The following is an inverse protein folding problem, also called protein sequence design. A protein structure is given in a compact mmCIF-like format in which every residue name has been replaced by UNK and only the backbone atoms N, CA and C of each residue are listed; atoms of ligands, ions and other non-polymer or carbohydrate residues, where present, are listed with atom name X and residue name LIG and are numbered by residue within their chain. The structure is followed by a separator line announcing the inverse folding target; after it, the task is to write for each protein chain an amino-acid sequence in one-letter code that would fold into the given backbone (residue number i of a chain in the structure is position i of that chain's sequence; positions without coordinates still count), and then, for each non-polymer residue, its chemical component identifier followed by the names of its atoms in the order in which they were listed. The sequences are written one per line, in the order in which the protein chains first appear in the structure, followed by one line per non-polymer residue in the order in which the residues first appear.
data_IF_680273375828
#
_entry.id   IF_680273375828
#
_cell.length_a   1.000
_cell.length_b   1.000
_cell.length_c   1.000
_cell.angle_alpha   90.00
_cell.angle_beta   90.00
_cell.angle_gamma   90.00
#
_symmetry.space_group_name_H-M   'P 1'
#
loop_
_entity.id
_entity.type
_entity.pdbx_description
1 polymer ?
#
# COMPACT_ATOMS: atom_id res chain seq x y z
N UNK A 1 -2.20 10.54 -2.92
CA UNK A 1 -1.69 12.25 -2.72
C UNK A 1 -2.82 13.35 -3.00
N UNK A 2 -3.52 12.79 -3.98
CA UNK A 2 -4.68 14.13 -4.81
C UNK A 2 -6.30 13.90 -4.50
N UNK A 3 -6.70 12.77 -3.91
CA UNK A 3 -8.21 12.41 -3.79
C UNK A 3 -9.09 12.88 -2.64
N UNK A 4 -8.31 13.64 -1.74
CA UNK A 4 -9.35 14.40 -0.91
C UNK A 4 -9.04 15.86 -1.55
N UNK A 5 -8.55 16.39 -2.26
CA UNK A 5 -9.29 17.77 -3.12
C UNK A 5 -10.21 17.50 -4.27
N UNK A 6 -10.78 16.55 -4.20
CA UNK A 6 -11.82 16.25 -5.01
C UNK A 6 -13.17 16.63 -4.21
N UNK A 7 -14.48 17.19 -4.10
CA UNK A 7 -15.24 17.02 -3.72
C UNK A 7 -16.37 16.80 -4.52
N UNK A 8 -17.58 15.81 -4.36
CA UNK A 8 -17.00 14.43 -3.04
C UNK A 8 -15.56 14.19 -3.84
N UNK A 9 -15.21 12.78 -2.74
CA UNK A 9 -14.13 12.44 -2.74
C UNK A 9 -14.16 11.08 -4.46
N UNK A 10 -12.95 10.77 -4.68
CA UNK A 10 -13.38 9.54 -5.62
C UNK A 10 -13.54 8.16 -4.44
N UNK A 11 -13.98 6.91 -5.22
CA UNK A 11 -14.23 5.85 -4.96
C UNK A 11 -13.04 5.03 -4.28
N UNK A 12 -13.19 4.96 -3.35
CA UNK A 12 -12.08 3.85 -2.80
C UNK A 12 -12.35 2.30 -3.12
N UNK A 13 -11.20 1.87 -4.43
CA UNK A 13 -11.52 0.23 -4.90
C UNK A 13 -11.24 -0.90 -3.58
N UNK A 14 -10.62 -0.36 -2.48
CA UNK A 14 -9.94 -1.33 -1.40
C UNK A 14 -11.03 -1.60 -0.54
N UNK A 15 -12.11 -0.93 -0.41
CA UNK A 15 -13.22 -0.95 0.21
C UNK A 15 -14.27 -2.01 0.12
N UNK A 16 -14.28 -2.92 1.19
CA UNK A 16 -15.46 -3.78 0.96
C UNK A 16 -16.59 -3.57 0.13
N UNK A 17 -17.19 -2.07 0.31
CA UNK A 17 -19.00 -2.02 -0.22
C UNK A 17 -18.46 -0.92 -1.59
N UNK A 18 -17.19 -0.86 -2.03
CA UNK A 18 -16.97 -0.36 -3.02
C UNK A 18 -17.70 -0.28 -4.39
N UNK A 19 -17.76 0.69 -5.47
CA UNK A 19 -18.36 0.11 -6.61
C UNK A 19 -17.55 -1.20 -7.38
N UNK A 20 -16.54 -1.62 -7.47
CA UNK A 20 -16.24 -2.58 -8.05
C UNK A 20 -16.37 -3.92 -7.12
N UNK A 21 -17.05 -4.07 -5.54
CA UNK A 21 -18.07 -4.83 -5.15
C UNK A 21 -19.24 -5.16 -5.26
N UNK A 22 -19.96 -4.37 -6.54
CA UNK A 22 -20.79 -4.04 -6.73
C UNK A 22 -20.75 -5.44 -8.08
N UNK A 23 -22.07 -5.76 -9.16
CA UNK A 23 -22.12 -6.14 -10.39
C UNK A 23 -21.20 -5.47 -11.30
N UNK A 24 -20.64 -6.17 -12.12
CA UNK A 24 -19.99 -5.53 -13.35
C UNK A 24 -21.17 -4.53 -14.08
N UNK A 25 -22.47 -4.61 -14.27
CA UNK A 25 -23.15 -3.45 -14.74
C UNK A 25 -23.68 -2.39 -14.06
N UNK A 26 -23.36 -2.52 -12.40
CA UNK A 26 -23.32 -1.55 -11.67
C UNK A 26 -21.92 -0.50 -12.22
N UNK A 27 -20.83 -1.26 -11.96
CA UNK A 27 -19.49 -0.27 -12.31
C UNK A 27 -19.43 0.43 -13.87
N UNK A 28 -19.78 -0.71 -14.84
CA UNK A 28 -20.22 0.22 -16.16
C UNK A 28 -21.24 0.59 -15.68
N UNK A 29 -22.43 1.21 -15.60
CA UNK A 29 -23.85 2.74 -15.42
C UNK A 29 -22.35 3.61 -14.84
N UNK A 30 -21.85 3.31 -13.31
CA UNK A 30 -21.17 4.31 -12.84
C UNK A 30 -19.99 4.68 -13.90
N UNK A 31 -18.75 4.18 -14.58
CA UNK A 31 -18.23 4.63 -15.53
C UNK A 31 -18.93 5.72 -17.25
N UNK A 32 -19.98 5.12 -17.63
CA UNK A 32 -20.72 6.13 -18.46
C UNK A 32 -21.43 7.01 -17.79
N UNK A 33 -22.08 7.10 -17.07
CA UNK A 33 -22.79 8.43 -16.01
C UNK A 33 -21.86 9.27 -15.27
N UNK A 34 -20.56 9.04 -14.42
CA UNK A 34 -19.77 8.99 -13.25
C UNK A 34 -20.77 9.71 -12.55
N UNK A 35 -19.83 10.31 -11.56
CA UNK A 35 -20.76 11.32 -10.25
C UNK A 35 -21.42 12.03 -10.37
N UNK A 36 -21.21 12.81 -10.96
CA UNK A 36 -22.60 14.07 -10.86
C UNK A 36 -23.69 13.87 -11.41
N UNK A 37 -24.91 14.22 -10.55
CA UNK A 37 -26.28 14.32 -10.98
C UNK A 37 -27.08 12.82 -10.71
N UNK A 38 -26.39 12.17 -9.77
CA UNK A 38 -27.04 10.92 -8.86
C UNK A 38 -28.51 11.60 -7.94
N UNK A 39 -29.35 10.94 -8.10
CA UNK A 39 -30.74 11.36 -7.06
C UNK A 39 -30.08 10.71 -5.74
N UNK A 40 -30.65 12.04 -4.60
CA UNK A 40 -29.76 11.72 -3.23
C UNK A 40 -30.22 10.91 -2.87
N UNK A 41 -31.63 9.46 -3.03
CA UNK A 41 -30.99 8.42 -2.74
C UNK A 41 -29.86 6.92 -3.07
N UNK A 42 -29.10 7.74 -3.59
CA UNK A 42 -27.44 6.82 -3.83
C UNK A 42 -26.40 7.73 -3.06
N UNK A 43 -26.48 8.41 -2.35
CA UNK A 43 -25.68 9.13 -1.43
C UNK A 43 -25.49 8.13 -0.37
N UNK A 44 -24.46 7.62 -0.54
CA UNK A 44 -23.18 8.47 -0.05
C UNK A 44 -22.63 8.47 -1.16
N UNK A 45 -22.76 7.70 -2.23
CA UNK A 45 -21.64 7.52 -3.59
C UNK A 45 -21.28 8.66 -4.78
N UNK A 46 -21.93 9.63 -4.27
CA UNK A 46 -21.31 10.82 -4.95
C UNK A 46 -20.18 11.02 -5.39
N UNK A 47 -19.74 11.04 -6.28
CA UNK A 47 -18.30 11.07 -6.79
C UNK A 47 -17.82 12.63 -7.70
N UNK A 48 -16.54 12.68 -7.72
CA UNK A 48 -16.41 14.26 -8.68
C UNK A 48 -15.58 12.99 -10.28
N UNK A 49 -15.80 11.97 -10.20
CA UNK A 49 -15.72 10.96 -11.30
C UNK A 49 -16.64 11.72 -12.41
N UNK A 50 -16.08 12.33 -13.61
CA UNK A 50 -17.12 12.74 -15.03
C UNK A 50 -17.42 11.45 -15.66
N UNK A 51 -18.77 11.78 -16.37
CA UNK A 51 -19.23 11.19 -17.43
C UNK A 51 -18.44 10.79 -18.72
N UNK A 52 -18.09 9.37 -18.67
CA UNK A 52 -17.60 8.96 -20.14
C UNK A 52 -18.46 8.28 -21.07
N UNK A 53 -19.29 8.48 -20.98
CA UNK A 53 -20.29 8.39 -22.11
C UNK A 53 -20.32 9.19 -22.90
N UNK A 54 -19.71 8.51 -24.67
CA UNK A 54 -19.35 9.69 -25.80
C UNK A 54 -18.16 9.70 -25.77
N UNK A 55 -17.61 8.85 -24.98
CA UNK A 55 -15.83 9.37 -24.74
C UNK A 55 -15.34 8.27 -24.85
N UNK A 56 -15.86 7.45 -24.32
CA UNK A 56 -15.50 5.60 -24.82
C UNK A 56 -16.40 4.89 -25.10
N UNK A 57 -16.30 3.74 -25.70
CA UNK A 57 -16.87 2.92 -26.19
C UNK A 57 -17.14 1.88 -25.12
N UNK A 58 -18.34 0.84 -25.28
CA UNK A 58 -18.89 -0.37 -24.01
C UNK A 58 -17.86 -0.89 -24.23
N UNK A 59 -16.99 -1.63 -24.86
CA UNK A 59 -15.93 -2.30 -25.21
C UNK A 59 -14.82 -1.95 -24.72
N UNK A 60 -14.52 -0.64 -24.44
CA UNK A 60 -13.44 0.10 -23.96
C UNK A 60 -13.81 0.06 -22.08
N UNK A 61 -15.01 0.33 -21.97
CA UNK A 61 -15.30 0.38 -20.36
C UNK A 61 -15.18 -1.54 -20.08
N UNK A 62 -15.95 -2.13 -20.67
CA UNK A 62 -15.97 -3.28 -20.40
C UNK A 62 -14.41 -3.69 -19.82
N UNK A 63 -13.58 -3.69 -20.90
CA UNK A 63 -11.75 -3.73 -20.26
C UNK A 63 -11.31 -3.29 -19.72
N UNK A 64 -11.61 -2.13 -19.43
CA UNK A 64 -11.51 -1.38 -17.91
C UNK A 64 -11.66 -1.80 -16.43
N UNK A 65 -12.88 -2.34 -16.64
CA UNK A 65 -13.47 -2.72 -15.26
C UNK A 65 -13.03 -4.32 -15.33
N UNK A 66 -12.62 -4.94 -16.15
CA UNK A 66 -12.28 -6.21 -16.07
C UNK A 66 -10.15 -5.90 -15.48
N UNK A 67 -9.61 -4.85 -16.17
CA UNK A 67 -8.60 -4.30 -15.57
C UNK A 67 -8.20 -3.98 -14.12
N UNK A 68 -9.42 -3.21 -14.03
CA UNK A 68 -9.53 -2.52 -12.02
C UNK A 68 -9.53 -4.09 -11.33
N UNK A 69 -10.71 -4.51 -11.81
CA UNK A 69 -10.94 -5.78 -11.30
C UNK A 69 -10.05 -7.07 -10.38
N UNK A 70 -9.13 -7.58 -11.86
CA UNK A 70 -7.97 -8.04 -11.96
C UNK A 70 -6.79 -7.38 -10.73
N UNK A 71 -6.51 -6.02 -11.11
CA UNK A 71 -5.80 -5.26 -10.36
C UNK A 71 -5.85 -5.34 -9.19
N UNK A 72 -7.48 -5.25 -8.23
CA UNK A 72 -7.86 -5.38 -7.27
C UNK A 72 -7.75 -6.85 -6.29
N UNK A 73 -7.69 -7.97 -7.09
CA UNK A 73 -7.74 -9.38 -6.61
C UNK A 73 -6.24 -9.32 -5.99
N UNK A 74 -5.26 -9.07 -6.71
CA UNK A 74 -3.68 -8.85 -6.19
C UNK A 74 -3.45 -7.88 -5.16
N UNK A 75 -4.22 -6.80 -5.01
CA UNK A 75 -4.15 -5.81 -3.98
C UNK A 75 -4.69 -6.49 -2.69
N UNK A 76 -5.88 -7.17 -3.28
CA UNK A 76 -6.73 -8.14 -1.91
C UNK A 76 -5.71 -8.93 -1.10
N UNK A 77 -4.79 -9.39 -1.89
CA UNK A 77 -3.76 -10.01 -1.11
C UNK A 77 -3.19 -9.29 -0.16
N UNK A 78 -3.34 -8.76 0.30
CA UNK A 78 -2.81 -8.06 1.67
C UNK A 78 -2.55 -8.97 2.77
N UNK A 79 -1.20 -9.60 3.47
CA UNK A 79 -0.98 -10.31 4.46
C UNK A 79 -1.95 -10.04 5.38
N UNK A 80 -2.86 -10.74 5.85
CA UNK A 80 -3.47 -10.71 7.30
C UNK A 80 -2.80 -11.12 8.33
N UNK A 81 -2.51 -10.84 9.71
CA UNK A 81 -1.95 -10.46 10.58
C UNK A 81 -1.65 -12.71 10.72
N UNK A 82 -2.48 -13.23 10.43
CA UNK A 82 -2.76 -14.54 10.42
C UNK A 82 -2.03 -15.40 9.56
N UNK A 83 -1.54 -14.68 8.14
CA UNK A 83 -0.73 -15.47 7.32
C UNK A 83 0.46 -16.10 8.24
N UNK A 84 1.00 -17.50 8.41
CA UNK A 84 2.69 -17.65 8.32
C UNK A 84 3.35 -17.00 7.65
N UNK A 85 4.63 -16.65 8.39
CA UNK A 85 5.60 -15.78 7.59
C UNK A 85 6.29 -16.92 6.98
N UNK A 86 6.14 -15.97 5.51
CA UNK A 86 6.91 -16.95 4.64
C UNK A 86 8.37 -16.34 4.73
N UNK A 87 9.38 -17.43 4.38
CA UNK A 87 11.07 -17.13 4.57
C UNK A 87 11.36 -16.73 3.20
N UNK A 88 10.52 -17.60 2.44
CA UNK A 88 10.86 -17.04 1.02
C UNK A 88 10.91 -15.79 0.27
N UNK A 89 9.76 -15.13 0.91
CA UNK A 89 8.80 -13.80 0.53
C UNK A 89 10.07 -12.81 1.44
N UNK A 90 10.05 -12.98 2.83
CA UNK A 90 11.22 -12.35 3.41
C UNK A 90 12.21 -12.24 2.90
N UNK A 91 12.84 -13.18 2.46
CA UNK A 91 14.21 -13.02 1.78
C UNK A 91 14.20 -12.25 0.64
N UNK A 92 13.25 -12.25 -0.05
CA UNK A 92 12.98 -11.37 -1.54
C UNK A 92 12.47 -9.79 -1.51
N UNK A 93 12.00 -9.59 -0.15
CA UNK A 93 11.81 -8.08 0.53
C UNK A 93 12.71 -7.93 0.52
N UNK A 94 13.73 -8.49 1.69
CA UNK A 94 15.46 -8.13 2.04
C UNK A 94 16.01 -7.65 1.38
N UNK A 95 16.23 -8.70 0.23
CA UNK A 95 17.20 -8.66 -0.65
C UNK A 95 16.92 -7.09 -1.73
N UNK A 96 15.95 -6.72 -2.35
CA UNK A 96 15.05 -5.97 -2.71
C UNK A 96 15.26 -4.72 -1.84
N UNK A 97 14.67 -4.53 -0.96
CA UNK A 97 14.60 -3.06 -0.23
C UNK A 97 15.53 -2.42 1.29
N UNK A 98 16.11 -3.98 1.89
CA UNK A 98 16.94 -3.79 2.85
C UNK A 98 18.88 -4.10 2.71
N UNK A 99 19.16 -5.16 2.08
CA UNK A 99 20.25 -5.35 1.64
C UNK A 99 21.40 -4.25 0.68
N UNK A 100 21.00 -3.19 0.44
CA UNK A 100 21.60 -2.36 -0.60
C UNK A 100 22.08 -1.15 0.54
N UNK A 101 21.55 -1.27 1.94
CA UNK A 101 22.11 -0.60 2.91
C UNK A 101 23.01 -1.66 3.99
N UNK A 102 21.87 -2.55 4.20
CA UNK A 102 22.77 -3.67 5.53
C UNK A 102 23.55 -4.65 5.04
N UNK A 103 23.87 -5.00 3.66
CA UNK A 103 24.12 -6.19 2.95
C UNK A 103 22.74 -7.24 3.04
N UNK A 104 23.70 -8.50 2.73
CA UNK A 104 23.24 -9.51 2.36
C UNK A 104 23.05 -10.31 3.73
N UNK A 105 24.22 -10.23 4.55
CA UNK A 105 23.91 -10.79 5.74
C UNK A 105 23.86 -9.39 6.75
N UNK A 106 23.13 -8.46 6.35
CA UNK A 106 22.82 -7.49 8.04
C UNK A 106 23.92 -6.74 8.01
N UNK A 107 25.06 -7.12 8.28
CA UNK A 107 26.46 -6.55 8.78
C UNK A 107 25.97 -4.93 8.54
N UNK A 108 25.46 -4.22 8.04
CA UNK A 108 25.37 -2.68 7.79
C UNK A 108 26.49 -2.40 6.67
N UNK A 109 27.10 -3.49 5.81
CA UNK A 109 28.29 -3.56 4.66
C UNK A 109 27.40 -3.53 3.44
N UNK A 110 26.17 -3.09 2.96
CA UNK A 110 25.26 -2.86 1.83
C UNK A 110 26.24 -1.70 1.00
N UNK A 111 26.11 -1.74 -0.08
CA UNK A 111 26.73 -1.38 -1.69
C UNK A 111 26.86 0.41 -1.13
N UNK A 112 25.15 0.89 -0.47
CA UNK A 112 25.27 2.40 -0.09
C UNK A 112 25.82 2.59 1.35
N UNK A 113 26.25 1.56 2.28
CA UNK A 113 26.51 1.62 3.69
C UNK A 113 27.94 3.03 3.77
N UNK A 114 28.68 3.07 2.67
CA UNK A 114 29.93 4.06 2.87
C UNK A 114 29.55 5.46 2.35
N UNK A 115 28.15 5.51 1.68
CA UNK A 115 26.95 6.61 1.23
C UNK A 115 25.95 7.43 2.23
N UNK A 116 25.87 6.41 3.38
CA UNK A 116 25.00 6.73 3.96
C UNK A 116 25.16 7.19 5.49
N UNK A 117 24.70 8.66 5.80
CA UNK A 117 24.67 9.03 6.77
C UNK A 117 23.33 9.11 8.04
N UNK A 118 23.40 8.56 9.36
CA UNK A 118 24.90 7.49 9.99
C UNK A 118 24.63 6.82 9.24
N UNK A 119 25.70 5.84 9.18
CA UNK A 119 25.68 4.36 9.26
C UNK A 119 25.20 3.52 9.01
N UNK A 120 24.41 2.47 8.29
CA UNK A 120 23.59 1.41 8.51
C UNK A 120 23.96 0.57 9.85
N UNK A 121 22.87 -0.06 10.41
CA UNK A 121 23.41 -0.36 11.33
C UNK A 121 23.83 -1.97 10.87
N UNK A 122 24.97 -2.69 12.03
CA UNK A 122 24.81 -3.98 11.73
C UNK A 122 23.62 -4.98 12.55
N UNK A 123 22.34 -5.29 11.99
CA UNK A 123 21.61 -6.18 12.17
C UNK A 123 21.86 -7.61 12.80
N UNK A 124 23.18 -8.28 12.95
CA UNK A 124 23.70 -9.77 13.87
C UNK A 124 23.58 -8.89 14.82
N UNK A 125 23.91 -7.82 15.20
CA UNK A 125 24.50 -7.57 16.81
C UNK A 125 23.00 -7.20 17.84
N UNK A 126 21.90 -7.48 17.57
CA UNK A 126 20.68 -7.45 18.17
C UNK A 126 20.21 -6.27 18.87
N UNK A 127 20.99 -5.45 18.47
CA UNK A 127 20.82 -3.64 19.18
C UNK A 127 19.67 -3.14 18.32
N UNK A 128 18.24 -2.55 18.99
CA UNK A 128 17.33 -1.45 18.73
C UNK A 128 17.89 -0.23 19.28
N UNK A 129 17.77 0.76 18.45
CA UNK A 129 18.56 2.33 18.58
C UNK A 129 17.36 3.16 18.83
N UNK A 130 16.12 2.73 18.41
CA UNK A 130 14.61 3.47 18.62
C UNK A 130 13.50 2.39 18.97
N UNK A 131 13.53 2.64 20.29
CA UNK A 131 13.38 1.41 21.29
C UNK A 131 11.99 2.37 22.70
N UNK A 132 10.66 1.71 22.74
CA UNK A 132 10.09 1.81 23.88
C UNK A 132 10.74 0.95 24.98
N UNK A 133 11.17 0.27 25.52
CA UNK A 133 11.75 -0.76 26.24
C UNK A 133 12.75 0.15 26.83
N UNK A 134 12.95 -0.14 27.87
CA UNK A 134 14.13 0.47 28.87
C UNK A 134 15.20 0.67 28.71
N UNK A 135 16.47 1.35 28.64
CA UNK A 135 17.11 0.90 28.36
C UNK A 135 17.96 -0.48 29.90
N UNK A 136 18.68 -1.24 29.28
CA UNK A 136 19.29 -2.26 29.95
C UNK A 136 18.34 -3.54 29.72
N UNK A 137 17.45 -3.24 29.00
CA UNK A 137 16.36 -4.57 28.97
C UNK A 137 16.50 -4.52 27.53
N UNK A 138 16.57 -6.40 27.04
CA UNK A 138 16.18 -6.32 25.46
C UNK A 138 15.06 -6.16 25.14
N UNK A 139 15.03 -5.38 23.80
CA UNK A 139 13.79 -4.83 23.17
C UNK A 139 12.95 -5.81 22.28
N UNK A 140 11.95 -5.60 22.62
CA UNK A 140 10.76 -6.74 21.71
C UNK A 140 10.60 -6.41 20.68
N UNK A 141 9.97 -7.56 20.06
CA UNK A 141 9.78 -7.27 18.53
C UNK A 141 8.72 -6.41 17.95
N UNK A 142 7.58 -5.92 18.67
CA UNK A 142 7.21 -4.39 18.51
C UNK A 142 8.05 -3.38 18.67
N UNK A 143 9.12 -3.54 19.25
CA UNK A 143 10.21 -2.27 19.06
C UNK A 143 11.13 -2.08 17.70
N UNK A 144 11.32 -3.28 17.44
CA UNK A 144 11.52 -4.20 15.83
C UNK A 144 10.36 -3.88 14.65
N UNK A 145 9.10 -4.22 14.87
CA UNK A 145 7.95 -3.81 14.18
C UNK A 145 7.84 -1.91 14.21
N UNK A 146 7.96 -1.48 14.95
CA UNK A 146 8.32 -0.15 15.18
C UNK A 146 9.29 0.80 14.17
N UNK A 147 10.24 -0.03 14.82
CA UNK A 147 11.85 0.93 13.91
C UNK A 147 11.61 0.66 12.39
N UNK A 148 10.74 -0.42 12.12
CA UNK A 148 10.65 -0.78 10.39
C UNK A 148 9.97 0.01 9.98
N UNK A 149 8.88 0.14 10.56
CA UNK A 149 7.27 0.98 10.16
C UNK A 149 7.45 1.94 9.68
N UNK A 150 8.43 2.93 11.31
CA UNK A 150 8.26 4.27 11.63
C UNK A 150 9.70 5.11 10.71
N UNK A 151 10.95 4.12 10.68
CA UNK A 151 11.88 4.52 10.48
C UNK A 151 12.49 5.30 11.49
N UNK A 152 14.04 5.79 11.11
CA UNK A 152 14.79 6.64 11.69
C UNK A 152 14.56 8.04 11.49
N UNK A 153 14.03 9.12 12.12
CA UNK A 153 14.13 10.45 11.82
C UNK A 153 15.73 11.08 11.46
N UNK A 154 15.83 11.67 10.44
CA UNK A 154 17.07 12.37 9.86
C UNK A 154 18.00 11.36 9.55
N UNK A 155 17.95 9.95 9.08
CA UNK A 155 18.73 9.50 7.94
C UNK A 155 17.91 9.24 6.32
N UNK A 156 18.92 9.56 5.45
CA UNK A 156 18.21 9.57 4.30
C UNK A 156 18.61 7.97 4.06
#
# INVERSE_FOLDING_TARGET
IFGESFFPAPANFTQKNSVVSKTPAYSFWRIIKGGKGLPEKFAPWNSAMPAWEGALSEEEVWKTIHYISETLKDRKQVPTKTQKPSLKRGKQIYVKKCAFCHGDKGKGDGPSAEYTFPQPRNLTKGHIKIRSTSFGKIPTDQDLFNAITNGMRGTT
#
